data_IF_620299849585
#
_entry.id   IF_620299849585
#
_cell.length_a   1.000
_cell.length_b   1.000
_cell.length_c   1.000
_cell.angle_alpha   90.00
_cell.angle_beta   90.00
_cell.angle_gamma   90.00
#
_symmetry.space_group_name_H-M   'P 1'
#
loop_
_entity.id
_entity.type
_entity.pdbx_description
1 polymer ?
#
# COMPACT_ATOMS: atom_id res chain seq x y z
N UNK A 1 9.03 18.88 -17.47
CA UNK A 1 7.92 19.11 -16.24
C UNK A 1 7.13 17.72 -16.44
N UNK A 2 6.84 16.79 -15.28
CA UNK A 2 6.03 15.81 -15.28
C UNK A 2 4.68 16.37 -14.85
N UNK A 3 3.66 16.08 -15.51
CA UNK A 3 2.27 16.68 -15.00
C UNK A 3 1.68 16.71 -13.52
N UNK A 4 1.29 17.38 -13.22
CA UNK A 4 0.55 17.50 -11.65
C UNK A 4 0.00 16.07 -11.33
N UNK A 5 -0.73 15.82 -11.85
CA UNK A 5 -1.94 14.75 -11.90
C UNK A 5 -1.31 13.06 -12.07
N UNK A 6 -0.15 13.14 -13.16
CA UNK A 6 0.31 11.90 -13.67
C UNK A 6 0.63 10.89 -12.43
N UNK A 7 1.00 11.20 -11.50
CA UNK A 7 1.32 10.02 -9.85
C UNK A 7 0.53 9.52 -9.83
N UNK A 8 -0.91 10.71 -9.14
CA UNK A 8 -2.20 10.26 -9.09
C UNK A 8 -3.26 9.08 -10.09
N UNK A 9 -2.99 9.36 -11.10
CA UNK A 9 -3.58 8.90 -11.93
C UNK A 9 -2.54 6.82 -12.27
N UNK A 10 -1.40 7.55 -12.14
CA UNK A 10 -0.80 6.08 -12.26
C UNK A 10 -0.92 5.21 -10.79
N UNK A 11 -1.39 5.58 -9.88
CA UNK A 11 -1.20 5.23 -8.29
C UNK A 11 -2.57 4.67 -8.84
N UNK A 12 -3.75 5.36 -8.87
CA UNK A 12 -5.27 4.86 -9.46
C UNK A 12 -5.38 3.58 -10.31
N UNK A 13 -4.93 3.38 -11.57
CA UNK A 13 -4.14 2.34 -12.71
C UNK A 13 -3.35 1.37 -11.98
N UNK A 14 -2.95 1.47 -11.03
CA UNK A 14 -2.10 0.27 -10.10
C UNK A 14 -3.20 -0.47 -8.92
N UNK A 15 -4.23 0.13 -8.77
CA UNK A 15 -5.33 -0.52 -7.77
C UNK A 15 -5.89 -0.71 -8.59
N UNK A 16 -6.60 -0.53 -9.23
CA UNK A 16 -7.34 -1.20 -10.68
C UNK A 16 -6.57 -2.35 -11.37
N UNK A 17 -5.54 -2.51 -11.38
CA UNK A 17 -4.50 -3.64 -11.65
C UNK A 17 -4.44 -4.54 -10.89
N UNK A 18 -3.98 -3.92 -9.79
CA UNK A 18 -4.00 -4.91 -8.70
C UNK A 18 -5.44 -5.58 -8.50
N UNK A 19 -6.51 -5.25 -8.05
CA UNK A 19 -7.50 -5.98 -7.86
C UNK A 19 -8.08 -6.39 -9.06
N UNK A 20 -8.13 -6.71 -9.88
CA UNK A 20 -8.38 -7.13 -11.21
C UNK A 20 -7.02 -8.51 -11.11
N UNK A 21 -5.83 -8.25 -10.77
CA UNK A 21 -4.93 -9.19 -10.61
C UNK A 21 -5.22 -10.38 -9.35
N UNK A 22 -5.79 -10.15 -8.28
CA UNK A 22 -6.18 -10.67 -7.10
C UNK A 22 -6.97 -11.67 -7.39
N UNK A 23 -8.34 -10.87 -8.18
CA UNK A 23 -9.42 -11.98 -8.52
C UNK A 23 -8.99 -12.74 -10.06
N UNK A 24 -7.70 -12.20 -10.79
CA UNK A 24 -7.70 -13.28 -11.86
C UNK A 24 -7.06 -14.65 -10.74
N UNK A 25 -6.09 -14.09 -10.06
CA UNK A 25 -4.86 -15.15 -9.48
C UNK A 25 -6.43 -16.21 -8.86
N UNK A 26 -7.35 -16.08 -7.81
CA UNK A 26 -8.09 -16.42 -7.31
C UNK A 26 -9.08 -17.73 -8.33
N UNK A 27 -9.43 -17.18 -9.61
CA UNK A 27 -10.10 -17.70 -10.62
C UNK A 27 -8.89 -18.81 -11.55
N UNK A 28 -7.84 -18.61 -11.76
CA UNK A 28 -7.23 -19.07 -11.95
C UNK A 28 -6.68 -20.54 -12.00
N UNK A 29 -6.67 -21.20 -10.90
CA UNK A 29 -6.76 -22.22 -10.44
C UNK A 29 -8.08 -22.88 -10.82
N UNK A 30 -9.23 -22.44 -10.81
CA UNK A 30 -10.46 -23.25 -11.62
C UNK A 30 -10.32 -23.79 -13.02
N UNK A 31 -9.63 -22.44 -14.11
CA UNK A 31 -9.71 -23.08 -15.51
C UNK A 31 -8.32 -23.33 -16.20
N UNK A 32 -7.17 -23.31 -14.92
CA UNK A 32 -5.98 -24.14 -15.65
C UNK A 32 -5.03 -23.48 -16.55
N UNK A 33 -5.45 -22.14 -16.66
CA UNK A 33 -4.80 -21.20 -17.49
C UNK A 33 -2.92 -21.30 -17.96
N UNK A 34 -2.36 -21.31 -18.99
CA UNK A 34 -1.21 -20.93 -19.06
C UNK A 34 -0.38 -19.82 -18.00
N UNK A 35 0.52 -19.81 -17.84
CA UNK A 35 1.59 -18.32 -17.53
C UNK A 35 1.17 -17.09 -18.25
N UNK A 36 1.40 -17.39 -19.42
CA UNK A 36 1.12 -16.37 -20.40
C UNK A 36 -0.02 -15.28 -20.66
N UNK A 37 -1.15 -16.09 -19.87
CA UNK A 37 -2.59 -15.60 -19.77
C UNK A 37 -2.72 -14.49 -18.63
N UNK A 38 -1.52 -14.62 -18.05
CA UNK A 38 -1.54 -14.36 -16.53
C UNK A 38 -1.15 -12.24 -16.88
N UNK A 39 0.17 -12.81 -17.84
CA UNK A 39 0.81 -11.37 -18.16
C UNK A 39 -0.41 -10.48 -19.30
N UNK A 40 -0.66 -11.60 -19.92
CA UNK A 40 -1.99 -10.86 -21.23
C UNK A 40 -3.03 -10.17 -20.00
N UNK A 41 -3.88 -10.82 -19.07
CA UNK A 41 -4.58 -10.31 -18.28
C UNK A 41 -4.22 -8.69 -17.42
N UNK A 42 -3.16 -9.15 -16.71
CA UNK A 42 -2.50 -7.74 -15.96
C UNK A 42 -2.30 -6.65 -17.18
N UNK A 43 -1.90 -6.81 -18.59
CA UNK A 43 -2.19 -5.80 -19.15
C UNK A 43 -3.16 -5.36 -19.76
N UNK A 44 -3.94 -6.15 -20.25
CA UNK A 44 -5.44 -5.94 -20.57
C UNK A 44 -5.96 -4.87 -19.38
N UNK A 45 -6.33 -5.78 -18.14
CA UNK A 45 -6.46 -5.00 -17.00
C UNK A 45 -6.31 -3.40 -16.45
N UNK A 46 -4.76 -3.55 -16.52
CA UNK A 46 -4.04 -1.89 -17.07
C UNK A 46 -4.23 -0.80 -17.78
N UNK A 47 -4.60 -1.95 -19.18
CA UNK A 47 -5.18 -1.20 -20.14
C UNK A 47 -6.84 -0.41 -20.02
N UNK A 48 -7.67 -1.68 -19.49
CA UNK A 48 -9.04 -1.10 -18.94
C UNK A 48 -9.00 0.33 -17.90
N UNK A 49 -7.87 -0.17 -17.10
CA UNK A 49 -8.26 0.93 -16.05
C UNK A 49 -7.80 2.38 -17.07
N UNK A 50 -6.88 2.71 -18.01
CA UNK A 50 -6.21 3.82 -18.46
C UNK A 50 -7.21 4.53 -19.38
N UNK A 51 -7.86 3.24 -19.78
CA UNK A 51 -8.45 3.60 -21.52
C UNK A 51 -10.28 3.93 -20.84
N UNK A 52 -10.38 5.54 -21.41
CA UNK A 52 -11.60 5.95 -21.23
C UNK A 52 -12.94 4.95 -21.67
N UNK A 53 -13.46 4.79 -20.79
CA UNK A 53 -15.13 3.97 -21.30
C UNK A 53 -16.32 5.35 -21.34
N UNK A 54 -16.68 5.77 -22.31
CA UNK A 54 -17.78 6.51 -22.19
C UNK A 54 -17.39 8.10 -21.69
N UNK A 55 -15.77 8.98 -22.35
CA UNK A 55 -14.77 9.46 -21.67
C UNK A 55 -14.60 9.56 -20.18
N UNK A 56 -14.39 8.53 -19.36
CA UNK A 56 -14.42 8.45 -18.30
C UNK A 56 -13.66 7.30 -17.89
N UNK A 57 -12.35 7.08 -17.94
CA UNK A 57 -11.42 6.08 -17.49
C UNK A 57 -11.44 5.49 -15.95
N UNK A 58 -11.52 3.85 -15.66
CA UNK A 58 -11.86 3.78 -14.19
C UNK A 58 -10.68 4.48 -13.32
N UNK A 59 -9.54 4.39 -13.76
CA UNK A 59 -8.04 5.18 -12.98
C UNK A 59 -8.84 6.69 -12.55
N UNK A 60 -9.67 7.51 -13.75
CA UNK A 60 -9.93 8.74 -13.60
C UNK A 60 -11.01 8.78 -12.22
N UNK A 61 -11.82 8.03 -12.46
CA UNK A 61 -13.32 7.61 -11.41
C UNK A 61 -12.64 7.14 -10.69
N UNK A 62 -11.51 6.50 -9.64
CA UNK A 62 -10.78 6.94 -8.70
C UNK A 62 -10.32 8.19 -7.95
N UNK A 63 -9.61 8.45 -8.70
CA UNK A 63 -9.06 10.07 -8.55
C UNK A 63 -9.62 10.71 -8.60
N UNK A 64 -11.31 10.66 -8.73
CA UNK A 64 -12.27 11.75 -8.40
C UNK A 64 -13.12 11.43 -6.62
N UNK A 65 -12.61 10.09 -6.52
CA UNK A 65 -13.08 9.51 -5.06
C UNK A 65 -11.53 10.13 -4.15
N UNK A 66 -10.55 10.03 -4.30
CA UNK A 66 -9.56 10.08 -3.46
C UNK A 66 -8.23 10.35 -4.37
N UNK A 67 -7.80 11.92 -4.56
CA UNK A 67 -6.96 12.62 -5.27
C UNK A 67 -5.64 12.15 -5.44
N UNK A 68 -4.99 11.49 -3.90
CA UNK A 68 -3.81 10.66 -4.21
C UNK A 68 -4.15 9.76 -3.07
N UNK A 69 -3.18 8.76 -3.18
CA UNK A 69 -3.75 7.56 -2.81
C UNK A 69 -1.74 7.50 -2.19
N UNK A 70 -1.70 6.93 -0.61
CA UNK A 70 -0.39 7.12 -0.01
C UNK A 70 0.71 5.72 -0.82
N UNK A 71 1.53 6.52 -0.59
CA UNK A 71 3.23 5.94 -1.48
C UNK A 71 3.15 4.04 -0.41
N UNK A 72 2.84 4.15 0.80
CA UNK A 72 2.33 2.82 1.56
C UNK A 72 1.39 1.70 0.59
N UNK A 73 0.20 2.32 0.16
CA UNK A 73 -0.68 1.69 -0.52
C UNK A 73 -0.21 1.11 -1.75
N UNK A 74 0.79 2.31 -2.48
CA UNK A 74 1.16 1.73 -3.87
C UNK A 74 2.60 0.97 -3.54
N UNK A 75 3.20 0.85 -2.73
CA UNK A 75 4.08 -0.32 -2.52
C UNK A 75 3.31 -1.64 -1.85
N UNK A 76 2.52 -1.93 -1.15
CA UNK A 76 1.65 -2.80 -1.15
C UNK A 76 1.19 -3.83 -2.13
N UNK A 77 0.27 -2.86 -3.47
CA UNK A 77 0.31 -3.41 -4.57
C UNK A 77 1.12 -3.59 -5.57
N UNK A 78 1.73 -2.70 -5.53
CA UNK A 78 3.67 -3.24 -6.25
C UNK A 78 3.71 -4.79 -5.79
N UNK A 79 4.34 -4.85 -4.55
CA UNK A 79 4.76 -5.62 -4.01
C UNK A 79 3.94 -7.40 -4.41
N UNK A 80 2.63 -7.15 -4.12
CA UNK A 80 1.11 -8.26 -4.29
C UNK A 80 1.46 -8.36 -6.05
N UNK A 81 1.41 -7.66 -6.62
CA UNK A 81 1.63 -7.98 -8.30
C UNK A 81 2.53 -8.45 -8.77
N UNK A 82 3.86 -7.97 -8.33
CA UNK A 82 4.48 -9.13 -8.45
C UNK A 82 5.38 -9.97 -7.95
N UNK A 83 4.42 -10.32 -6.91
CA UNK A 83 4.40 -11.70 -6.08
C UNK A 83 3.32 -12.64 -7.32
N UNK A 84 2.36 -12.17 -7.29
CA UNK A 84 1.45 -13.06 -7.82
C UNK A 84 2.06 -13.29 -9.56
N UNK A 85 2.33 -12.60 -10.44
CA UNK A 85 2.98 -12.72 -11.37
C UNK A 85 4.07 -13.37 -11.90
N UNK A 86 5.50 -12.43 -11.17
CA UNK A 86 7.27 -12.91 -11.28
C UNK A 86 7.40 -14.01 -10.44
N UNK A 87 6.19 -14.54 -8.97
CA UNK A 87 6.59 -15.08 -8.32
C UNK A 87 8.22 -14.51 -7.33
N UNK A 88 8.10 -13.40 -7.10
CA UNK A 88 9.30 -12.61 -6.49
C UNK A 88 8.68 -12.68 -5.27
N UNK A 89 9.45 -12.92 -4.60
CA UNK A 89 9.14 -12.51 -2.51
C UNK A 89 10.21 -11.40 -2.87
N UNK A 90 9.05 -10.28 -2.92
CA UNK A 90 9.98 -8.87 -2.74
C UNK A 90 9.97 -8.72 -1.26
N UNK A 91 8.79 -8.86 -0.23
CA UNK A 91 8.69 -8.68 1.06
C UNK A 91 8.31 -10.02 1.53
N UNK A 92 9.18 -10.00 2.78
CA UNK A 92 8.84 -11.32 3.68
C UNK A 92 7.50 -11.43 4.34
N UNK A 93 6.58 -12.46 5.02
CA UNK A 93 5.75 -12.02 5.45
C UNK A 93 5.66 -11.66 6.93
N UNK A 94 6.87 -11.61 7.36
CA UNK A 94 7.20 -10.59 8.43
C UNK A 94 7.41 -9.36 8.04
N UNK A 95 7.80 -8.83 7.03
CA UNK A 95 8.05 -7.15 6.53
C UNK A 95 6.52 -7.24 6.39
N UNK A 96 5.78 -7.75 5.58
CA UNK A 96 4.33 -7.00 5.22
C UNK A 96 3.31 -7.31 6.73
N UNK A 97 3.41 -8.09 7.55
CA UNK A 97 2.94 -7.82 8.54
C UNK A 97 3.78 -6.53 9.79
N UNK A 98 4.78 -6.29 9.84
CA UNK A 98 5.39 -5.13 10.60
C UNK A 98 4.79 -3.86 9.82
N UNK A 99 4.79 -3.73 8.84
CA UNK A 99 4.56 -2.83 7.72
C UNK A 99 2.94 -2.34 7.78
N UNK A 100 2.06 -2.97 8.05
CA UNK A 100 0.44 -3.27 8.35
C UNK A 100 0.32 -3.08 9.73
N UNK A 101 1.36 -3.67 10.89
CA UNK A 101 1.09 -2.97 12.19
C UNK A 101 1.75 -1.68 11.96
N UNK A 102 2.44 -1.29 11.54
CA UNK A 102 3.21 -0.27 11.74
C UNK A 102 1.99 0.77 11.18
N UNK A 103 1.24 1.05 10.19
CA UNK A 103 0.18 1.52 9.46
C UNK A 103 -1.08 1.44 10.33
N UNK A 104 -1.32 0.56 10.94
CA UNK A 104 -2.26 0.38 11.92
C UNK A 104 -2.41 1.10 13.31
N UNK A 105 -1.33 0.94 13.58
CA UNK A 105 -0.82 2.13 14.79
C UNK A 105 -0.89 3.54 14.18
N UNK A 106 -0.42 4.21 12.88
CA UNK A 106 -0.05 5.43 12.73
C UNK A 106 -1.34 6.02 12.17
N UNK A 107 -2.39 5.01 11.82
CA UNK A 107 -3.36 5.44 11.12
C UNK A 107 -4.96 5.67 12.20
N UNK A 108 -4.28 5.01 13.62
CA UNK A 108 -4.91 5.11 14.67
C UNK A 108 -4.80 6.81 15.61
N UNK A 109 -3.63 6.88 15.47
CA UNK A 109 -2.75 7.85 16.46
C UNK A 109 -3.15 9.37 15.24
N UNK A 110 -3.27 9.58 14.03
CA UNK A 110 -3.58 10.43 12.48
C UNK A 110 -5.19 10.61 13.27
N UNK A 111 -5.55 9.49 12.95
CA UNK A 111 -7.29 9.55 12.78
C UNK A 111 -8.02 9.94 13.95
N UNK A 112 -7.40 9.67 15.26
CA UNK A 112 -8.14 9.68 16.35
C UNK A 112 -7.83 11.71 16.67
N UNK A 113 -6.69 11.76 16.45
CA UNK A 113 -6.04 13.29 16.49
C UNK A 113 -7.13 14.06 15.62
N UNK A 114 -7.21 13.26 14.57
CA UNK A 114 -7.90 14.69 13.65
C UNK A 114 -9.04 14.45 13.69
N UNK A 115 -9.78 13.37 14.37
CA UNK A 115 -11.27 13.59 14.93
C UNK A 115 -11.55 14.30 16.26
N UNK A 116 -10.39 14.94 16.74
CA UNK A 116 -10.81 15.95 17.91
C UNK A 116 -10.75 15.15 19.14
N UNK A 117 -10.62 13.38 19.35
CA UNK A 117 -10.39 12.67 20.30
C UNK A 117 -9.22 13.53 21.60
N UNK A 118 -8.26 13.77 20.63
CA UNK A 118 -7.10 14.19 21.89
C UNK A 118 -7.03 16.11 21.33
N UNK A 119 -6.78 16.63 22.39
CA UNK A 119 -6.82 18.32 21.70
C UNK A 119 -5.43 18.24 20.95
N UNK A 120 -4.58 17.77 20.34
CA UNK A 120 -3.53 18.04 19.78
C UNK A 120 -3.66 17.48 18.79
N UNK A 121 -3.44 17.97 17.61
CA UNK A 121 -3.52 17.50 15.77
C UNK A 121 -2.03 17.20 15.57
N UNK A 122 -2.02 15.67 15.95
CA UNK A 122 -0.69 15.15 15.36
C UNK A 122 -0.26 15.18 14.01
N UNK A 123 -1.48 15.30 13.11
CA UNK A 123 -1.46 15.15 11.50
C UNK A 123 -0.80 16.69 10.88
N UNK A 124 -1.24 17.73 11.87
CA UNK A 124 -0.71 18.99 11.42
C UNK A 124 1.06 19.31 11.30
N UNK A 125 1.34 18.20 12.33
CA UNK A 125 2.88 17.99 12.20
C UNK A 125 3.59 17.49 11.22
N UNK A 126 2.65 16.53 10.27
CA UNK A 126 3.23 16.40 9.03
C UNK A 126 3.42 17.65 7.57
N UNK A 127 3.02 18.95 7.97
CA UNK A 127 3.30 19.80 7.26
C UNK A 127 4.94 20.15 7.48
N UNK A 128 5.07 19.78 8.66
CA UNK A 128 6.58 20.48 9.12
C UNK A 128 7.76 19.12 9.17
N UNK A 129 8.00 18.92 8.36
CA UNK A 129 9.00 17.80 7.95
C UNK A 129 10.32 17.71 8.93
N UNK A 130 10.65 18.36 9.68
CA UNK A 130 12.07 18.22 10.22
C UNK A 130 11.86 17.00 11.71
N UNK A 131 11.01 17.04 12.04
CA UNK A 131 10.86 16.43 13.44
C UNK A 131 10.58 14.78 13.01
N UNK A 132 9.48 14.67 11.70
CA UNK A 132 9.14 13.16 10.95
C UNK A 132 10.30 12.88 10.56
N UNK A 133 11.35 13.54 9.97
CA UNK A 133 12.98 13.33 9.16
C UNK A 133 13.28 12.26 10.34
N UNK A 134 13.84 12.72 11.67
CA UNK A 134 14.68 11.49 12.66
C UNK A 134 13.41 10.38 13.03
N UNK A 135 12.13 10.98 13.17
CA UNK A 135 11.54 9.62 13.81
C UNK A 135 11.71 8.49 12.34
N UNK A 136 11.54 8.97 10.89
CA UNK A 136 11.52 8.38 9.70
C UNK A 136 12.99 7.48 9.79
N UNK A 137 13.78 7.97 10.27
CA UNK A 137 14.82 8.27 10.41
C UNK A 137 16.03 6.68 11.15
N UNK A 138 15.34 6.43 12.45
CA UNK A 138 14.86 5.80 13.49
C UNK A 138 14.34 4.12 13.07
N UNK A 139 13.11 5.13 12.38
CA UNK A 139 12.36 3.68 11.70
C UNK A 139 13.09 2.92 10.02
N UNK A 140 14.16 3.66 9.69
CA UNK A 140 14.87 3.28 8.41
C UNK A 140 16.37 2.30 9.53
N UNK A 141 17.09 2.65 10.25
CA UNK A 141 17.60 2.22 10.91
C UNK A 141 17.27 0.87 11.50
N UNK A 142 16.44 0.73 12.30
CA UNK A 142 15.56 -0.80 12.83
C UNK A 142 15.80 -1.73 12.27
N UNK A 143 14.93 -1.76 10.51
CA UNK A 143 15.09 -2.86 9.82
C UNK A 143 16.10 -3.23 8.98
N UNK A 144 16.79 -2.39 8.83
CA UNK A 144 18.51 -2.54 8.69
C UNK A 144 19.21 -3.45 9.54
N UNK A 145 19.44 -3.66 10.59
CA UNK A 145 20.06 -4.19 11.80
C UNK A 145 18.88 -5.60 11.71
N UNK A 146 17.83 -5.53 11.84
CA UNK A 146 17.15 -6.48 11.73
C UNK A 146 17.28 -7.45 10.43
N UNK A 147 17.62 -7.14 9.25
CA UNK A 147 18.11 -7.60 8.10
C UNK A 147 16.65 -7.23 7.25
N UNK A 148 16.02 -6.38 7.57
CA UNK A 148 14.33 -6.64 6.87
C UNK A 148 14.52 -5.83 5.53
N UNK A 149 13.53 -5.91 4.88
CA UNK A 149 13.65 -4.71 3.27
C UNK A 149 12.85 -3.37 3.55
N UNK A 150 12.63 -3.40 5.01
CA UNK A 150 11.38 -2.37 5.32
C UNK A 150 12.22 -1.12 5.20
N UNK A 151 13.51 -0.51 5.39
CA UNK A 151 14.13 0.90 4.99
C UNK A 151 14.06 0.82 3.94
N UNK A 152 13.36 0.20 2.63
CA UNK A 152 13.49 0.67 1.51
C UNK A 152 12.25 1.40 1.20
N UNK A 153 11.30 0.83 2.01
CA UNK A 153 9.99 1.58 2.23
C UNK A 153 10.12 2.94 2.81
N UNK A 154 10.54 3.03 3.62
CA UNK A 154 10.73 4.36 4.68
C UNK A 154 11.73 4.98 3.78
N UNK A 155 12.43 4.79 2.92
CA UNK A 155 13.28 5.57 2.06
C UNK A 155 12.52 6.08 0.92
N UNK A 156 11.68 5.13 0.42
CA UNK A 156 10.97 5.73 -0.77
C UNK A 156 9.64 6.58 -0.11
N UNK A 157 9.20 6.21 1.00
CA UNK A 157 8.53 7.62 1.70
C UNK A 157 8.75 8.86 1.59
N UNK A 158 10.55 9.30 1.86
CA UNK A 158 11.33 10.23 1.96
C UNK A 158 11.64 10.73 0.64
N UNK A 159 12.19 10.06 -0.33
CA UNK A 159 12.13 10.19 -1.61
C UNK A 159 10.74 10.71 -2.32
N UNK A 160 9.77 9.80 -2.25
CA UNK A 160 8.26 10.14 -2.65
C UNK A 160 8.22 11.81 -2.53
N UNK A 161 8.17 12.06 -1.15
CA UNK A 161 7.85 13.50 -0.56
C UNK A 161 8.81 14.39 -0.88
N UNK A 162 10.28 14.10 -0.81
CA UNK A 162 10.53 15.35 -1.88
C UNK A 162 10.69 15.89 -3.44
N UNK A 163 10.74 14.16 -4.07
CA UNK A 163 10.41 14.53 -5.19
C UNK A 163 8.79 15.10 -5.76
N UNK A 164 7.77 15.26 -4.71
CA UNK A 164 6.87 15.74 -4.25
C UNK A 164 5.91 14.76 -5.75
N UNK A 165 5.83 14.04 -5.64
CA UNK A 165 4.98 12.74 -6.00
C UNK A 165 3.51 12.63 -6.04
N UNK A 166 3.38 13.13 -4.65
CA UNK A 166 1.49 13.21 -4.33
C UNK A 166 1.84 14.96 -4.59
N UNK A 167 0.59 14.78 -5.01
CA UNK A 167 0.47 16.93 -4.93
C UNK A 167 -0.31 17.20 -3.27
N UNK A 168 0.50 16.24 -2.05
CA UNK A 168 0.20 16.91 -1.07
C UNK A 168 1.79 17.27 -0.13
N UNK A 169 1.85 18.79 0.21
CA UNK A 169 2.49 18.83 1.06
C UNK A 169 2.83 18.46 2.22
N UNK A 170 1.99 17.69 2.82
CA UNK A 170 1.60 16.90 3.90
C UNK A 170 2.70 15.89 4.28
N UNK A 171 3.49 15.23 4.74
CA UNK A 171 4.32 14.25 4.54
C UNK A 171 3.44 12.49 5.21
N UNK A 172 2.34 12.74 6.36
CA UNK A 172 1.58 11.82 6.09
C UNK A 172 0.53 11.00 5.38
N UNK A 173 0.09 11.72 4.19
CA UNK A 173 -0.24 11.65 3.31
C UNK A 173 0.54 10.82 2.34
N UNK A 174 2.12 10.87 2.23
CA UNK A 174 2.83 9.82 1.71
C UNK A 174 2.74 8.21 2.41
N UNK A 175 2.69 8.65 4.05
CA UNK A 175 2.72 7.11 4.41
C UNK A 175 1.90 6.32 4.89
N UNK A 176 0.50 7.19 5.16
CA UNK A 176 -0.96 6.42 5.24
C UNK A 176 -2.17 7.05 4.51
N UNK A 177 -3.06 6.50 4.04
CA UNK A 177 -4.51 6.76 3.61
C UNK A 177 -5.62 5.09 4.17
N UNK A 178 -6.95 6.28 4.30
CA UNK A 178 -7.70 5.42 4.85
C UNK A 178 -8.02 3.47 4.06
N UNK A 179 -7.17 4.12 2.66
CA UNK A 179 -7.69 2.19 2.50
C UNK A 179 -6.67 1.83 2.56
N UNK A 180 -4.95 1.81 2.81
CA UNK A 180 -4.37 1.33 3.35
C UNK A 180 -4.03 0.88 5.03
N UNK A 181 -4.68 1.98 5.63
CA UNK A 181 -5.12 1.54 6.79
C UNK A 181 -6.05 0.33 7.14
N UNK A 182 -7.00 0.66 6.31
CA UNK A 182 -8.41 -0.83 6.30
C UNK A 182 -7.42 -2.57 5.64
N UNK A 183 -6.44 -2.42 4.43
CA UNK A 183 -5.89 -3.38 4.12
C UNK A 183 -4.71 -3.74 4.96
N UNK A 184 -4.52 -2.95 5.48
CA UNK A 184 -3.38 -3.33 6.64
C UNK A 184 -4.06 -4.17 7.80
N UNK A 185 -5.12 -3.52 8.35
CA UNK A 185 -5.96 -4.75 9.15
C UNK A 185 -6.71 -5.86 8.62
N UNK A 186 -6.77 -6.17 7.37
CA UNK A 186 -7.15 -6.94 6.66
C UNK A 186 -6.52 -8.71 6.79
N UNK A 187 -4.95 -7.47 6.72
CA UNK A 187 -3.43 -8.64 7.01
C UNK A 187 -2.88 -8.88 8.08
N UNK A 188 -3.23 -8.10 9.06
CA UNK A 188 -2.90 -8.70 10.53
C UNK A 188 -4.09 -9.42 10.73
N UNK A 189 -5.63 -9.28 10.77
CA UNK A 189 -6.76 -10.02 11.08
C UNK A 189 -6.09 -11.48 10.47
N UNK A 190 -6.02 -11.58 9.13
CA UNK A 190 -5.64 -12.80 8.30
C UNK A 190 -4.47 -13.35 8.95
N UNK A 191 -3.37 -12.80 9.65
CA UNK A 191 -2.44 -13.76 10.28
C UNK A 191 -2.93 -14.11 11.11
N UNK A 192 -3.44 -13.17 12.35
CA UNK A 192 -4.15 -13.85 13.51
C UNK A 192 -5.02 -15.03 13.58
N UNK A 193 -5.92 -15.13 13.10
CA UNK A 193 -6.72 -15.82 12.53
C UNK A 193 -5.89 -17.43 11.85
N UNK A 194 -4.91 -17.19 10.74
CA UNK A 194 -4.07 -18.41 11.03
C UNK A 194 -3.44 -18.73 12.29
N UNK A 195 -2.82 -17.91 12.99
CA UNK A 195 -2.06 -18.35 14.24
C UNK A 195 -2.68 -18.99 14.50
N UNK A 196 -3.88 -18.31 15.11
CA UNK A 196 -4.87 -19.08 16.00
C UNK A 196 -5.61 -20.76 15.69
N UNK A 197 -5.76 -20.88 14.20
CA UNK A 197 -5.66 -22.23 13.87
C UNK A 197 -4.76 -23.30 14.25
N UNK A 198 -3.65 -22.60 13.90
CA UNK A 198 -2.33 -23.46 13.73
C UNK A 198 -1.69 -24.13 15.44
N UNK A 199 -2.27 -23.11 16.23
CA UNK A 199 -1.88 -23.60 17.66
C UNK A 199 -3.63 -24.59 18.42
N UNK A 200 -4.12 -24.35 17.57
CA UNK A 200 -5.23 -25.34 18.12
C UNK A 200 -5.66 -26.52 17.46
N UNK A 201 -4.56 -26.89 16.60
CA UNK A 201 -4.37 -28.30 15.88
C UNK A 201 -3.42 -28.70 16.54
N UNK A 202 -2.25 -28.17 17.19
CA UNK A 202 -1.18 -28.48 17.91
C UNK A 202 -1.89 -28.69 19.33
N UNK A 203 -2.85 -28.18 20.33
CA UNK A 203 -3.03 -28.19 21.40
C UNK A 203 -3.95 -29.43 21.90
N UNK A 204 -4.65 -30.30 21.29
CA UNK A 204 -5.16 -31.55 20.89
C UNK A 204 -3.85 -32.63 21.31
N UNK A 205 -3.39 -33.13 22.09
CA UNK A 205 -2.68 -34.21 22.44
C UNK A 205 -2.84 -34.26 23.59
#
# INVERSE_FOLDING_TARGET
>A
MIPDDFFPYLSAALIVASLFSIIANRIYPIFRWAPQYKLLFLIASSLLALIPFGGISAARMLVSFNYSYSMGLIIILLVTVIKIFFNVLLFSHQDSLYLSIFNIVLGIILYTTSLGFIPYDIYYYGYNFWPLFFIIFVLIIIPVFAGSRLQWVFIAYILGWNLKLIPSPNFFDYLIDPLLFFISTGIVVSHMIKSARTTGINGGT
#
